data_IF_720288327894
#
_entry.id   IF_720288327894
#
_cell.length_a   1.000
_cell.length_b   1.000
_cell.length_c   1.000
_cell.angle_alpha   90.00
_cell.angle_beta   90.00
_cell.angle_gamma   90.00
#
_symmetry.space_group_name_H-M   'P 1'
#
loop_
_entity.id
_entity.type
_entity.pdbx_description
1 polymer ?
#
# COMPACT_ATOMS: atom_id res chain seq x y z
N UNK A 1 3.96 -24.88 -0.97
CA UNK A 1 2.68 -23.95 -1.64
C UNK A 1 2.23 -24.53 -2.70
N UNK A 2 1.66 -24.33 -3.31
CA UNK A 2 1.55 -24.43 -5.13
C UNK A 2 1.86 -23.28 -5.78
N UNK A 3 2.49 -23.71 -6.99
CA UNK A 3 2.94 -22.07 -7.51
C UNK A 3 2.06 -20.87 -7.67
N UNK A 4 0.92 -21.27 -7.54
CA UNK A 4 -0.49 -20.35 -7.86
C UNK A 4 -0.69 -19.43 -6.30
N UNK A 5 -0.70 -20.51 -5.15
CA UNK A 5 -1.13 -19.95 -3.88
C UNK A 5 0.34 -18.79 -3.30
N UNK A 6 1.58 -19.29 -4.17
CA UNK A 6 2.40 -18.42 -3.51
C UNK A 6 2.45 -17.07 -4.13
N UNK A 7 2.34 -16.85 -5.49
CA UNK A 7 2.02 -15.54 -6.15
C UNK A 7 0.76 -15.04 -5.65
N UNK A 8 -0.50 -15.93 -5.18
CA UNK A 8 -1.52 -15.22 -4.31
C UNK A 8 -1.37 -14.17 -3.39
N UNK A 9 0.23 -14.95 -2.09
CA UNK A 9 0.31 -14.48 -1.06
C UNK A 9 1.57 -12.94 -1.67
N UNK A 10 2.23 -13.04 -3.06
CA UNK A 10 3.06 -11.99 -3.13
C UNK A 10 1.80 -10.75 -3.93
N UNK A 11 0.73 -11.25 -4.07
CA UNK A 11 -0.47 -10.37 -4.41
C UNK A 11 -0.52 -9.77 -3.06
N UNK A 12 -0.59 -10.17 -2.24
CA UNK A 12 -1.55 -9.80 -1.16
C UNK A 12 -0.25 -8.76 0.09
N UNK A 13 0.91 -9.41 -0.23
CA UNK A 13 1.77 -8.41 0.30
C UNK A 13 2.28 -7.29 -0.35
N UNK A 14 2.55 -7.05 -1.78
CA UNK A 14 2.17 -6.03 -2.74
C UNK A 14 1.26 -5.31 -2.00
N UNK A 15 -0.11 -5.49 -2.04
CA UNK A 15 -1.25 -4.51 -1.66
C UNK A 15 -1.20 -4.11 -0.56
N UNK A 16 -0.66 -4.71 0.72
CA UNK A 16 -0.40 -4.71 1.92
C UNK A 16 0.78 -2.72 2.11
N UNK A 17 2.21 -3.37 1.29
CA UNK A 17 3.07 -2.85 1.07
C UNK A 17 2.64 -1.24 0.55
N UNK A 18 1.59 -1.17 -0.37
CA UNK A 18 1.01 -0.06 -0.97
C UNK A 18 0.12 1.02 0.56
N UNK A 19 -0.60 0.20 0.71
CA UNK A 19 -1.16 0.72 1.72
C UNK A 19 -0.65 1.04 3.04
N UNK A 20 0.43 0.58 3.40
CA UNK A 20 1.42 0.81 4.29
C UNK A 20 2.31 2.28 3.99
N UNK A 21 2.12 2.36 2.71
CA UNK A 21 3.15 3.38 2.22
C UNK A 21 2.39 4.60 1.96
N UNK A 22 1.14 4.32 1.83
CA UNK A 22 0.57 5.38 1.63
C UNK A 22 0.08 6.03 3.06
N UNK A 23 -0.48 5.32 3.86
CA UNK A 23 -0.50 5.65 5.15
C UNK A 23 1.10 6.60 6.34
N UNK A 24 1.99 5.70 5.36
CA UNK A 24 3.61 6.36 5.66
C UNK A 24 4.06 8.08 5.19
N UNK A 25 2.85 8.10 3.95
CA UNK A 25 3.22 9.54 3.15
C UNK A 25 2.09 10.25 3.18
N UNK A 26 1.27 9.96 4.14
CA UNK A 26 -0.31 10.72 4.02
C UNK A 26 -0.13 11.82 4.27
N UNK A 27 -1.23 12.97 3.21
CA UNK A 27 -0.80 14.29 3.52
C UNK A 27 -1.86 15.13 4.35
N UNK A 28 -2.36 14.00 5.23
CA UNK A 28 -3.37 14.04 6.23
C UNK A 28 -2.98 13.58 7.43
N UNK A 29 -1.55 13.01 7.23
CA UNK A 29 -0.84 12.92 8.81
C UNK A 29 -0.95 14.73 9.23
N UNK A 30 -0.72 15.05 10.54
CA UNK A 30 -0.64 15.77 11.28
C UNK A 30 0.50 16.26 11.11
N UNK A 31 1.25 17.89 11.51
CA UNK A 31 2.20 18.83 11.44
C UNK A 31 3.59 17.55 11.71
N UNK A 32 2.95 17.12 12.77
CA UNK A 32 4.44 16.16 13.55
C UNK A 32 4.98 15.27 12.31
N UNK A 33 3.89 14.86 11.99
CA UNK A 33 4.63 13.72 10.97
C UNK A 33 5.10 14.16 9.72
N UNK A 34 4.62 15.74 9.46
CA UNK A 34 5.15 16.04 7.81
C UNK A 34 6.27 16.02 8.39
N UNK A 35 6.57 17.20 9.41
CA UNK A 35 7.96 17.72 9.81
C UNK A 35 9.09 16.60 9.99
N UNK A 36 8.34 14.76 11.18
CA UNK A 36 9.10 13.70 10.53
C UNK A 36 9.47 13.31 8.95
N UNK A 37 8.42 13.64 8.35
CA UNK A 37 9.00 12.92 7.08
C UNK A 37 10.14 13.74 6.37
N UNK A 38 9.90 14.91 6.36
CA UNK A 38 10.62 15.76 5.44
C UNK A 38 12.17 15.94 6.40
N UNK A 39 12.63 15.96 7.66
CA UNK A 39 13.29 15.16 8.38
C UNK A 39 14.16 14.16 8.33
N UNK A 40 13.29 12.83 8.22
CA UNK A 40 13.70 11.82 7.58
C UNK A 40 14.11 11.71 5.95
N UNK A 41 14.29 13.11 5.14
CA UNK A 41 14.19 13.08 3.95
C UNK A 41 13.16 12.08 2.97
N UNK A 42 11.82 11.90 3.78
CA UNK A 42 10.84 11.28 3.32
C UNK A 42 9.89 12.01 2.74
N UNK A 43 8.99 11.67 1.29
CA UNK A 43 8.07 12.58 1.02
C UNK A 43 6.75 12.55 1.28
N UNK A 44 6.30 13.69 1.11
CA UNK A 44 4.59 13.47 1.61
C UNK A 44 3.77 13.83 0.20
N UNK A 45 2.75 12.55 -0.17
CA UNK A 45 1.89 12.59 -0.91
C UNK A 45 1.29 13.87 -1.61
N UNK A 46 0.94 13.88 -2.30
CA UNK A 46 -0.32 14.93 -2.56
C UNK A 46 -1.47 14.10 -2.46
N UNK A 47 -3.19 14.51 -2.14
CA UNK A 47 -4.11 13.95 -2.02
C UNK A 47 -4.54 12.96 -2.90
N UNK A 48 -4.46 13.49 -3.79
CA UNK A 48 -4.46 12.52 -5.42
C UNK A 48 -3.97 11.49 -5.62
N UNK A 49 -2.36 11.58 -5.39
CA UNK A 49 -1.54 10.34 -5.29
C UNK A 49 -1.90 9.55 -4.29
N UNK A 50 -2.31 10.25 -3.28
CA UNK A 50 -2.29 9.42 -1.35
C UNK A 50 -3.73 8.24 -2.07
N UNK A 51 -4.81 8.50 -2.44
CA UNK A 51 -6.22 8.23 -2.91
C UNK A 51 -5.66 7.39 -3.93
N UNK A 52 -4.46 7.47 -4.67
CA UNK A 52 -4.60 6.09 -6.03
C UNK A 52 -4.00 5.52 -5.96
N UNK A 53 -2.58 5.87 -4.91
CA UNK A 53 -1.89 4.62 -4.10
C UNK A 53 -2.71 3.67 -2.79
N UNK A 54 -3.48 4.07 -2.15
CA UNK A 54 -4.40 3.39 -1.29
C UNK A 54 -5.77 2.58 -2.00
N UNK A 55 -6.19 3.28 -3.20
CA UNK A 55 -7.07 2.51 -3.89
C UNK A 55 -6.19 1.36 -4.72
N UNK A 56 -4.91 1.48 -5.32
CA UNK A 56 -3.98 0.55 -5.86
C UNK A 56 -3.89 -0.39 -5.18
N UNK A 57 -3.49 -0.25 -3.88
CA UNK A 57 -2.90 -0.99 -2.92
C UNK A 57 -4.07 -2.06 -2.66
N UNK A 58 -5.63 -1.59 -1.83
CA UNK A 58 -6.61 -2.80 -2.11
C UNK A 58 -7.16 -3.05 -3.32
N UNK A 59 -6.94 -2.66 -4.48
CA UNK A 59 -7.66 -3.62 -5.94
C UNK A 59 -6.54 -4.49 -5.61
N UNK A 60 -5.26 -4.42 -5.72
CA UNK A 60 -4.19 -5.58 -5.91
C UNK A 60 -4.50 -6.54 -4.62
N UNK A 61 -4.61 -6.23 -3.32
CA UNK A 61 -4.71 -7.03 -1.79
C UNK A 61 -5.79 -7.84 -2.40
N UNK A 62 -7.40 -7.29 -3.05
CA UNK A 62 -8.17 -8.14 -3.38
C UNK A 62 -8.14 -8.90 -4.52
N UNK A 63 -7.37 -8.55 -5.43
CA UNK A 63 -6.74 -9.67 -6.43
C UNK A 63 -6.20 -10.87 -5.74
N UNK A 64 -5.30 -10.40 -4.68
CA UNK A 64 -4.37 -11.84 -4.41
C UNK A 64 -4.95 -12.83 -3.32
N UNK A 65 -6.28 -11.80 -2.67
CA UNK A 65 -6.94 -12.89 -1.80
C UNK A 65 -7.96 -13.31 -2.72
N UNK A 66 -8.14 -13.09 -3.86
CA UNK A 66 -9.01 -14.02 -4.88
C UNK A 66 -8.52 -15.13 -5.62
N UNK A 67 -7.50 -14.75 -6.03
CA UNK A 67 -6.36 -16.02 -6.63
C UNK A 67 -5.82 -16.84 -5.79
N UNK A 68 -5.97 -16.45 -4.31
CA UNK A 68 -5.57 -17.20 -3.21
C UNK A 68 -6.69 -18.55 -2.96
N UNK A 69 -7.93 -18.24 -3.08
CA UNK A 69 -8.90 -19.00 -2.97
C UNK A 69 -9.36 -19.59 -4.25
N UNK A 70 -9.01 -18.97 -5.25
CA UNK A 70 -9.46 -19.72 -7.17
C UNK A 70 -8.21 -20.60 -7.07
N UNK A 71 -8.60 -22.07 -7.47
CA UNK A 71 -7.68 -23.16 -7.04
C UNK A 71 -6.72 -23.09 -8.81
#
# INVERSE_FOLDING_TARGET
MKKNQLQAIIYVLIGAFFIYWAQTHSPKAGLGKVIGNELSGSYTMSETWYYITLFAGIAIGIIGIIRFFRK
#
